data_IF_636905799548
#
_entry.id   IF_636905799548
#
_cell.length_a   1.000
_cell.length_b   1.000
_cell.length_c   1.000
_cell.angle_alpha   90.00
_cell.angle_beta   90.00
_cell.angle_gamma   90.00
#
_symmetry.space_group_name_H-M   'P 1'
#
loop_
_entity.id
_entity.type
_entity.pdbx_description
1 polymer ?
#
# COMPACT_ATOMS: atom_id res chain seq x y z
N UNK A 1 -8.67 25.86 -0.32
CA UNK A 1 -9.14 26.75 0.91
C UNK A 1 -8.11 26.92 1.66
N UNK A 2 -7.44 28.14 1.68
CA UNK A 2 -6.67 29.16 2.44
C UNK A 2 -6.38 28.58 3.93
N UNK A 3 -5.47 28.83 4.66
CA UNK A 3 -5.10 28.69 5.76
C UNK A 3 -5.91 29.40 6.99
N UNK A 4 -7.05 30.71 6.35
CA UNK A 4 -8.43 31.21 6.99
C UNK A 4 -9.20 30.62 6.53
N UNK A 5 -9.41 29.46 6.09
CA UNK A 5 -10.46 28.98 5.95
C UNK A 5 -11.81 29.50 4.82
N UNK A 6 -11.09 30.16 4.33
CA UNK A 6 -11.96 30.89 2.95
C UNK A 6 -11.45 30.34 1.57
N UNK A 7 -12.79 29.94 0.85
CA UNK A 7 -12.93 29.34 -0.67
C UNK A 7 -12.33 30.60 -1.48
N UNK A 8 -11.11 30.56 -2.54
CA UNK A 8 -11.05 31.65 -3.71
C UNK A 8 -11.07 31.02 -5.04
N UNK A 9 -12.49 30.85 -5.47
CA UNK A 9 -12.59 30.48 -6.70
C UNK A 9 -12.31 31.03 -7.46
N UNK A 10 -12.17 32.00 -7.77
CA UNK A 10 -11.38 33.34 -9.19
C UNK A 10 -10.00 33.10 -9.02
N UNK A 11 -8.81 32.41 -8.01
CA UNK A 11 -7.40 32.57 -7.90
C UNK A 11 -7.29 31.36 -8.64
N UNK A 12 -5.85 31.26 -9.66
CA UNK A 12 -5.35 30.44 -9.95
C UNK A 12 -4.66 29.16 -8.96
N UNK A 13 -5.17 28.21 -9.49
CA UNK A 13 -4.52 26.82 -8.36
C UNK A 13 -2.64 27.35 -8.74
N UNK A 14 -1.86 26.71 -7.72
CA UNK A 14 -0.69 26.44 -7.60
C UNK A 14 -0.78 24.45 -8.10
N UNK A 15 0.28 24.24 -9.07
CA UNK A 15 0.53 22.56 -9.19
C UNK A 15 0.59 21.96 -7.40
N UNK A 16 1.56 22.64 -6.84
CA UNK A 16 1.61 21.92 -5.17
C UNK A 16 -0.28 21.70 -4.67
N UNK A 17 -0.84 22.95 -4.51
CA UNK A 17 -2.46 22.89 -4.07
C UNK A 17 -2.95 21.88 -5.23
N UNK A 18 -2.85 21.64 -6.24
CA UNK A 18 -3.65 20.94 -7.07
C UNK A 18 -3.08 19.32 -6.63
N UNK A 19 -2.14 18.88 -6.77
CA UNK A 19 -1.79 17.65 -5.87
C UNK A 19 -2.01 17.57 -4.47
N UNK A 20 -2.35 18.42 -3.41
CA UNK A 20 -2.84 18.60 -2.49
C UNK A 20 -4.36 18.09 -2.31
N UNK A 21 -4.73 18.50 -3.76
CA UNK A 21 -6.38 18.27 -3.30
C UNK A 21 -6.86 17.03 -4.09
N UNK A 22 -6.00 16.63 -4.95
CA UNK A 22 -5.76 15.17 -5.58
C UNK A 22 -5.92 14.06 -4.59
N UNK A 23 -4.50 14.26 -4.13
CA UNK A 23 -4.25 12.80 -3.25
C UNK A 23 -5.24 13.30 -1.94
N UNK A 24 -5.94 14.15 -1.36
CA UNK A 24 -6.99 14.31 -0.66
C UNK A 24 -8.29 13.29 -0.57
N UNK A 25 -8.61 13.98 -2.24
CA UNK A 25 -9.96 13.51 -2.76
C UNK A 25 -9.58 12.17 -2.59
N UNK A 26 -8.78 11.12 -2.86
CA UNK A 26 -8.39 9.79 -3.09
C UNK A 26 -8.19 9.12 -1.77
N UNK A 27 -8.55 9.92 -0.92
CA UNK A 27 -8.45 9.30 0.59
C UNK A 27 -6.63 9.54 1.15
N UNK A 28 -5.71 9.40 0.61
CA UNK A 28 -4.45 9.31 0.63
C UNK A 28 -3.95 10.90 1.75
N UNK A 29 -4.50 11.38 2.45
CA UNK A 29 -4.37 12.48 2.90
C UNK A 29 -3.63 11.91 4.08
N UNK A 30 -3.85 11.41 4.90
CA UNK A 30 -3.52 10.90 6.28
C UNK A 30 -2.00 10.17 6.13
N UNK A 31 -1.60 9.38 5.21
CA UNK A 31 -0.43 8.95 4.61
C UNK A 31 0.32 9.69 4.03
N UNK A 32 0.38 10.90 3.16
CA UNK A 32 0.77 11.94 2.62
C UNK A 32 1.70 12.73 3.99
N UNK A 33 0.72 13.29 5.26
CA UNK A 33 0.99 13.95 6.23
C UNK A 33 2.05 12.37 6.95
N UNK A 34 1.84 11.66 7.27
CA UNK A 34 2.61 10.86 8.30
C UNK A 34 3.94 10.58 7.09
N UNK A 35 4.49 11.09 5.65
CA UNK A 35 5.69 10.83 5.39
C UNK A 35 6.13 12.40 4.83
N UNK A 36 5.96 13.15 5.67
CA UNK A 36 6.55 14.32 6.04
C UNK A 36 7.53 14.60 4.91
N UNK A 37 9.01 13.94 5.38
CA UNK A 37 10.30 13.66 4.68
C UNK A 37 10.46 13.18 3.29
N UNK A 38 9.47 12.85 3.05
CA UNK A 38 9.23 11.55 2.02
C UNK A 38 10.07 12.04 0.57
N UNK A 39 11.35 10.78 0.76
CA UNK A 39 12.24 11.15 -0.73
C UNK A 39 11.63 11.20 -2.13
N UNK A 40 12.31 12.29 -2.65
CA UNK A 40 11.50 12.81 -3.99
C UNK A 40 12.69 13.40 -4.91
N UNK A 41 12.75 12.85 -6.38
CA UNK A 41 13.47 13.40 -7.15
C UNK A 41 13.59 15.07 -7.88
N UNK A 42 12.67 15.65 -6.82
CA UNK A 42 12.70 17.15 -7.17
C UNK A 42 13.36 17.66 -6.56
N UNK A 43 13.92 18.78 -6.84
CA UNK A 43 14.83 19.51 -5.98
C UNK A 43 14.09 20.83 -5.55
N UNK A 44 13.28 21.31 -5.83
CA UNK A 44 12.39 22.69 -5.60
C UNK A 44 11.19 22.14 -4.20
N UNK A 45 11.70 21.23 -4.47
CA UNK A 45 10.10 20.90 -3.50
C UNK A 45 10.65 21.13 -2.27
N UNK A 46 10.48 21.97 -1.04
CA UNK A 46 10.33 22.10 0.49
C UNK A 46 9.17 21.89 1.56
N UNK A 47 8.00 22.29 1.29
CA UNK A 47 7.16 21.90 1.60
C UNK A 47 5.70 21.09 0.71
N UNK A 48 5.02 20.61 2.09
CA UNK A 48 4.09 19.38 1.27
C UNK A 48 4.97 17.99 0.64
N UNK A 49 5.92 17.88 1.00
CA UNK A 49 6.64 16.65 0.16
C UNK A 49 5.71 15.36 0.11
N UNK A 50 5.11 14.75 1.11
CA UNK A 50 4.63 13.84 1.04
C UNK A 50 3.33 13.88 0.38
N UNK A 51 2.57 14.60 -0.06
CA UNK A 51 1.45 14.93 -1.06
C UNK A 51 2.28 14.97 -2.19
N UNK A 52 3.39 15.38 -2.53
CA UNK A 52 3.85 15.59 -3.88
C UNK A 52 4.21 14.22 -3.93
N UNK A 53 5.03 13.38 -3.00
CA UNK A 53 5.60 12.19 -3.36
C UNK A 53 4.57 11.24 -3.62
N UNK A 54 3.09 11.35 -3.02
CA UNK A 54 2.38 10.11 -3.38
C UNK A 54 1.74 10.60 -4.61
N UNK A 55 1.67 11.66 -4.79
CA UNK A 55 1.03 11.72 -6.27
C UNK A 55 2.05 11.75 -7.07
N UNK A 56 3.62 11.50 -6.98
CA UNK A 56 4.70 10.78 -7.71
C UNK A 56 4.62 9.88 -8.03
N UNK A 57 4.75 8.52 -7.58
CA UNK A 57 4.53 7.43 -6.98
C UNK A 57 3.06 6.87 -7.04
N UNK A 58 2.10 7.19 -7.26
CA UNK A 58 1.14 7.22 -7.92
C UNK A 58 0.72 7.54 -9.61
N UNK A 59 1.58 7.85 -10.10
CA UNK A 59 2.33 8.57 -11.25
C UNK A 59 1.00 9.43 -12.08
N UNK A 60 0.47 9.98 -10.81
CA UNK A 60 -0.48 11.26 -11.12
C UNK A 60 0.53 12.56 -11.25
N UNK A 61 1.74 12.91 -11.41
CA UNK A 61 2.56 13.79 -11.75
C UNK A 61 3.78 13.20 -12.35
N UNK A 62 4.67 13.70 -13.20
CA UNK A 62 5.99 13.18 -13.63
C UNK A 62 6.73 14.31 -13.23
N UNK A 63 6.68 15.72 -12.42
CA UNK A 63 7.45 17.05 -12.39
C UNK A 63 6.96 18.03 -13.58
N UNK A 64 7.79 18.82 -13.70
CA UNK A 64 8.13 19.76 -14.43
C UNK A 64 9.20 19.52 -15.53
N UNK A 65 10.27 18.75 -14.83
CA UNK A 65 11.49 18.07 -15.63
C UNK A 65 11.58 16.85 -14.60
N UNK A 66 12.74 16.12 -14.89
CA UNK A 66 13.27 15.04 -14.47
C UNK A 66 13.50 15.42 -12.58
N UNK A 67 13.74 16.69 -12.56
CA UNK A 67 14.75 16.96 -11.30
C UNK A 67 13.91 18.11 -10.49
N UNK A 68 12.56 18.66 -11.25
CA UNK A 68 11.81 19.93 -10.79
C UNK A 68 10.39 19.79 -10.79
N UNK A 69 9.71 20.43 -9.81
CA UNK A 69 8.14 20.05 -9.87
C UNK A 69 7.63 21.13 -10.04
N UNK A 70 8.14 22.46 -10.10
CA UNK A 70 7.51 23.69 -10.01
C UNK A 70 6.43 24.00 -9.08
N UNK A 71 6.27 23.70 -7.79
CA UNK A 71 5.26 23.67 -6.95
C UNK A 71 4.52 24.71 -6.93
N UNK A 72 5.27 25.84 -7.20
CA UNK A 72 4.33 27.58 -7.07
C UNK A 72 3.78 28.04 -8.16
N UNK A 73 3.93 26.83 -9.39
CA UNK A 73 3.56 27.44 -10.50
C UNK A 73 2.13 27.20 -10.60
N UNK A 74 1.57 28.40 -11.18
CA UNK A 74 0.36 27.99 -11.88
C UNK A 74 0.06 26.56 -12.37
N UNK A 75 -0.81 25.81 -12.26
CA UNK A 75 -1.59 24.67 -12.80
C UNK A 75 -2.51 25.17 -13.96
N UNK A 76 -1.72 24.81 -15.40
CA UNK A 76 -2.68 24.56 -16.72
C UNK A 76 -3.85 23.79 -16.19
N UNK A 77 -4.86 24.97 -17.26
CA UNK A 77 -6.24 23.51 -17.40
C UNK A 77 -5.47 21.86 -18.03
N UNK A 78 -4.84 22.15 -19.13
CA UNK A 78 -4.23 20.52 -19.59
C UNK A 78 -2.92 19.91 -18.33
N UNK A 79 -2.33 20.64 -17.63
CA UNK A 79 -2.10 19.94 -16.58
C UNK A 79 -2.78 18.86 -15.61
N UNK A 80 -3.90 19.94 -15.33
CA UNK A 80 -5.17 19.61 -14.67
C UNK A 80 -5.72 18.23 -15.03
N UNK A 81 -6.20 18.42 -16.32
CA UNK A 81 -6.33 16.94 -17.13
C UNK A 81 -5.87 16.17 -17.11
N UNK A 82 -4.02 16.45 -17.62
CA UNK A 82 -3.28 14.97 -17.61
C UNK A 82 -3.22 14.27 -16.01
N UNK A 83 -3.30 15.47 -14.70
CA UNK A 83 -3.05 14.55 -13.95
C UNK A 83 -4.60 13.78 -13.31
N UNK A 84 -5.76 14.16 -13.84
CA UNK A 84 -6.84 13.75 -13.57
C UNK A 84 -7.22 12.17 -14.64
N UNK A 85 -6.42 12.43 -15.77
CA UNK A 85 -6.68 11.49 -16.70
C UNK A 85 -6.04 10.64 -16.29
N UNK A 86 -5.02 10.22 -15.57
CA UNK A 86 -3.40 9.30 -15.27
C UNK A 86 -3.88 8.44 -14.00
N UNK A 87 -4.60 9.26 -12.78
CA UNK A 87 -5.54 8.94 -11.39
C UNK A 87 -6.57 7.83 -11.98
N UNK A 88 -6.92 8.45 -13.32
CA UNK A 88 -8.07 7.61 -13.88
C UNK A 88 -7.91 6.47 -13.92
N UNK A 89 -7.00 6.41 -15.25
CA UNK A 89 -6.39 5.35 -16.10
C UNK A 89 -6.13 4.18 -14.69
N UNK A 90 -5.50 4.74 -13.98
CA UNK A 90 -4.19 3.70 -12.58
C UNK A 90 -5.81 3.31 -12.02
N UNK A 91 -6.94 3.85 -11.34
CA UNK A 91 -7.86 3.74 -10.44
C UNK A 91 -8.72 2.68 -11.10
N UNK A 92 -8.89 2.36 -12.70
CA UNK A 92 -9.80 2.20 -13.54
C UNK A 92 -9.11 0.92 -14.01
N UNK A 93 -7.95 0.77 -14.49
CA UNK A 93 -7.27 -0.11 -14.48
C UNK A 93 -7.61 -1.30 -14.47
N UNK A 94 -7.50 -2.64 -14.49
CA UNK A 94 -7.92 -3.76 -14.86
C UNK A 94 -6.87 -4.54 -13.53
N UNK A 95 -7.47 -5.19 -12.57
CA UNK A 95 -6.39 -6.07 -11.47
C UNK A 95 -5.66 -7.08 -11.94
N UNK A 96 -4.78 -6.95 -12.09
CA UNK A 96 -3.74 -7.68 -12.96
C UNK A 96 -3.10 -8.81 -12.01
N UNK A 97 -3.32 -8.46 -10.81
CA UNK A 97 -3.37 -9.45 -9.57
C UNK A 97 -3.38 -9.61 -8.17
N UNK A 98 -4.50 -10.59 -7.85
CA UNK A 98 -4.76 -10.49 -6.33
C UNK A 98 -4.43 -11.02 -5.38
N UNK A 99 -3.95 -11.27 -4.06
CA UNK A 99 -3.12 -11.49 -3.21
C UNK A 99 -4.15 -11.04 -1.79
N UNK A 100 -4.92 -12.59 -1.10
CA UNK A 100 -5.29 -12.22 -0.44
C UNK A 100 -4.32 -12.94 1.38
N UNK A 101 -4.61 -12.67 2.16
CA UNK A 101 -4.19 -13.23 3.79
C UNK A 101 -5.48 -14.66 3.89
N UNK A 102 -4.73 -15.41 4.11
CA UNK A 102 -5.76 -16.93 4.95
C UNK A 102 -5.33 -16.76 6.49
N UNK A 103 -6.37 -16.03 7.24
CA UNK A 103 -6.58 -16.26 8.68
C UNK A 103 -7.03 -18.08 9.10
N UNK A 104 -6.86 -18.13 10.12
CA UNK A 104 -7.17 -19.94 11.03
C UNK A 104 -8.60 -19.77 10.72
N UNK A 105 -9.46 -18.87 10.81
CA UNK A 105 -11.23 -18.41 10.93
C UNK A 105 -11.19 -18.22 9.80
N UNK A 106 -10.66 -18.66 8.39
CA UNK A 106 -10.93 -18.37 7.49
C UNK A 106 -11.37 -19.45 6.44
N UNK A 107 -11.56 -20.76 7.18
CA UNK A 107 -12.04 -22.07 6.38
C UNK A 107 -13.25 -21.60 5.55
N UNK A 108 -14.20 -21.13 6.36
CA UNK A 108 -15.92 -21.32 5.44
C UNK A 108 -15.13 -20.18 4.36
N UNK A 109 -14.11 -19.76 3.79
CA UNK A 109 -13.96 -18.56 2.79
C UNK A 109 -12.78 -19.09 1.74
N UNK A 110 -12.74 -20.93 1.50
CA UNK A 110 -12.44 -21.67 1.28
C UNK A 110 -12.71 -20.96 -0.91
N UNK A 111 -13.66 -21.16 -0.88
CA UNK A 111 -13.95 -20.77 -2.27
C UNK A 111 -14.00 -19.54 -3.10
N UNK A 112 -13.83 -18.61 -2.02
CA UNK A 112 -14.01 -16.92 -2.13
C UNK A 112 -11.84 -16.87 -2.46
N UNK A 113 -11.28 -17.67 -1.37
CA UNK A 113 -9.67 -17.70 -1.53
C UNK A 113 -9.24 -18.37 -3.17
N UNK A 114 -10.28 -18.76 -3.52
CA UNK A 114 -9.63 -19.71 -4.89
C UNK A 114 -9.39 -18.70 -6.06
N UNK A 115 -10.39 -17.58 -6.04
CA UNK A 115 -10.37 -16.20 -6.73
C UNK A 115 -9.33 -15.51 -6.85
N UNK A 116 -8.51 -15.69 -5.64
CA UNK A 116 -7.32 -14.99 -5.76
C UNK A 116 -5.62 -15.87 -6.69
N UNK A 117 -5.41 -14.97 -6.95
CA UNK A 117 -3.86 -15.24 -7.80
C UNK A 117 -2.88 -15.80 -6.82
N UNK A 118 -2.66 -15.33 -5.24
CA UNK A 118 -1.85 -15.99 -4.34
C UNK A 118 -2.55 -15.97 -2.94
N UNK A 119 -2.12 -16.69 -2.23
CA UNK A 119 -2.95 -16.77 -0.74
C UNK A 119 -1.08 -16.62 0.63
N UNK A 120 -1.71 -16.16 1.14
CA UNK A 120 -0.65 -16.33 2.32
C UNK A 120 -1.22 -16.43 3.61
N UNK A 121 -0.60 -17.84 3.63
CA UNK A 121 -0.70 -18.34 5.46
C UNK A 121 -0.24 -18.13 6.25
N UNK A 122 -0.70 -17.38 7.58
CA UNK A 122 -0.65 -17.06 8.47
C UNK A 122 -0.31 -18.28 9.93
N UNK A 123 0.20 -19.83 9.51
CA UNK A 123 0.63 -20.71 10.02
C UNK A 123 1.55 -21.06 10.45
N UNK A 124 2.39 -20.18 10.48
CA UNK A 124 3.82 -20.46 10.93
C UNK A 124 4.45 -19.06 11.75
N UNK A 125 5.63 -19.30 12.82
CA UNK A 125 6.08 -18.22 13.47
C UNK A 125 7.97 -19.21 13.66
N UNK A 126 8.44 -18.17 14.37
CA UNK A 126 9.95 -18.16 14.26
C UNK A 126 10.05 -17.95 15.76
N UNK A 127 10.63 -18.99 16.22
CA UNK A 127 11.53 -18.28 17.96
C UNK A 127 13.07 -18.86 17.85
N UNK A 128 13.51 -17.83 18.75
CA UNK A 128 15.17 -17.86 18.51
C UNK A 128 15.39 -18.18 19.79
N UNK A 129 16.16 -19.00 20.39
CA UNK A 129 17.17 -19.20 21.35
C UNK A 129 18.66 -19.09 21.11
N UNK A 130 19.68 -19.00 22.43
CA UNK A 130 21.01 -18.39 21.69
C UNK A 130 21.97 -20.15 22.06
N UNK A 131 20.77 -21.64 22.59
CA UNK A 131 21.21 -22.52 22.17
C UNK A 131 21.10 -23.47 21.28
N UNK A 132 19.65 -23.04 20.13
CA UNK A 132 18.83 -23.65 19.50
C UNK A 132 19.59 -22.79 17.80
N UNK A 133 19.44 -21.83 18.21
CA UNK A 133 19.54 -20.19 17.07
C UNK A 133 17.96 -20.54 17.07
N UNK A 134 17.67 -19.47 15.19
CA UNK A 134 16.19 -19.70 14.69
C UNK A 134 15.53 -20.81 14.58
N UNK A 135 14.59 -21.01 15.19
CA UNK A 135 13.36 -22.30 14.49
C UNK A 135 12.69 -21.68 13.81
N UNK A 136 11.76 -22.45 12.59
CA UNK A 136 10.67 -22.48 12.34
C UNK A 136 10.07 -23.19 12.82
N UNK A 137 8.45 -22.81 12.78
CA UNK A 137 7.65 -23.99 13.72
C UNK A 137 6.28 -23.47 12.58
N UNK A 138 5.40 -24.77 12.85
CA UNK A 138 4.05 -24.45 12.32
C UNK A 138 3.24 -25.25 13.20
N UNK A 139 3.65 -26.10 14.31
CA UNK A 139 3.10 -26.38 15.51
C UNK A 139 1.93 -25.52 16.36
N UNK A 140 1.39 -25.75 17.18
CA UNK A 140 0.48 -24.72 18.15
C UNK A 140 1.44 -25.35 19.65
N UNK A 141 2.19 -24.79 19.87
CA UNK A 141 2.78 -24.73 21.21
C UNK A 141 2.96 -23.85 22.05
N UNK A 142 1.69 -23.01 21.91
CA UNK A 142 1.10 -22.01 22.90
C UNK A 142 2.25 -21.31 22.53
N UNK A 143 3.47 -20.84 21.92
CA UNK A 143 4.22 -19.77 21.76
C UNK A 143 3.72 -18.52 21.16
N UNK A 144 2.80 -18.97 20.50
CA UNK A 144 1.95 -17.74 19.37
C UNK A 144 1.05 -18.20 18.67
N UNK A 145 -0.45 -17.54 18.06
CA UNK A 145 -1.25 -18.04 17.55
C UNK A 145 -1.13 -18.41 16.35
N UNK A 146 0.05 -18.56 15.96
CA UNK A 146 0.68 -18.76 14.12
C UNK A 146 0.83 -19.84 13.94
N UNK A 147 -0.32 -20.98 13.36
CA UNK A 147 0.21 -22.41 13.21
C UNK A 147 -0.90 -23.34 12.45
N UNK A 148 -0.32 -24.75 11.64
CA UNK A 148 -1.33 -24.80 10.96
C UNK A 148 -2.57 -25.35 11.98
N UNK A 149 -3.61 -25.10 11.49
CA UNK A 149 -5.39 -25.12 11.99
C UNK A 149 -5.41 -27.41 11.99
N UNK A 150 -5.55 -28.00 12.94
CA UNK A 150 -6.39 -29.28 12.95
C UNK A 150 -7.60 -29.16 11.61
N UNK A 151 -7.49 -29.94 11.34
CA UNK A 151 -8.40 -30.19 9.85
C UNK A 151 -8.34 -29.55 8.60
N UNK A 152 -7.51 -27.64 8.40
CA UNK A 152 -7.28 -27.39 7.37
C UNK A 152 -6.22 -28.11 6.09
N UNK A 153 -5.73 -29.56 6.09
CA UNK A 153 -5.12 -30.54 5.61
C UNK A 153 -5.65 -30.06 3.82
N UNK A 154 -7.01 -30.05 3.84
CA UNK A 154 -7.83 -30.10 2.85
C UNK A 154 -7.60 -28.43 1.69
N UNK A 155 -7.08 -27.84 2.83
CA UNK A 155 -6.78 -26.34 1.99
C UNK A 155 -5.91 -25.62 1.23
N UNK A 156 -4.52 -26.74 1.63
CA UNK A 156 -3.33 -26.26 0.46
C UNK A 156 -4.23 -27.40 -0.87
N UNK A 157 -4.11 -28.61 -0.85
CA UNK A 157 -4.60 -29.32 -2.29
C UNK A 157 -5.47 -28.44 -3.12
N UNK A 158 -6.57 -28.07 -2.35
CA UNK A 158 -8.00 -27.29 -2.95
C UNK A 158 -7.60 -25.69 -3.75
N UNK A 159 -6.58 -24.93 -3.12
CA UNK A 159 -5.76 -23.54 -3.71
C UNK A 159 -4.78 -24.44 -4.72
N UNK A 160 -4.17 -25.17 -4.55
CA UNK A 160 -3.31 -25.32 -5.52
C UNK A 160 -3.85 -26.50 -6.89
N UNK A 161 -5.21 -27.11 -6.41
CA UNK A 161 -5.97 -27.47 -7.62
C UNK A 161 -6.27 -26.35 -8.66
N UNK A 162 -6.93 -25.12 -7.92
CA UNK A 162 -7.54 -23.92 -8.45
C UNK A 162 -6.43 -23.28 -8.91
N UNK A 163 -5.03 -23.24 -9.04
CA UNK A 163 -4.02 -22.44 -9.33
C UNK A 163 -3.15 -21.43 -8.40
N UNK A 164 -3.93 -21.12 -7.23
CA UNK A 164 -3.48 -20.50 -6.28
C UNK A 164 -1.94 -20.32 -5.73
N UNK A 165 -0.77 -19.33 -6.02
CA UNK A 165 -0.08 -19.65 -5.77
C UNK A 165 0.23 -19.57 -4.09
N UNK A 166 0.77 -20.16 -3.40
CA UNK A 166 0.56 -20.40 -2.09
C UNK A 166 1.68 -19.96 -1.28
N UNK A 167 1.73 -19.10 -0.16
CA UNK A 167 2.79 -18.14 0.69
C UNK A 167 2.82 -18.67 1.98
N UNK A 168 4.09 -18.77 2.68
CA UNK A 168 3.42 -18.91 4.13
C UNK A 168 3.94 -17.51 4.36
N UNK A 169 3.79 -16.83 5.78
CA UNK A 169 3.76 -15.99 6.17
C UNK A 169 4.56 -16.24 7.74
N UNK A 170 5.80 -16.32 7.69
CA UNK A 170 6.28 -16.10 9.28
C UNK A 170 6.56 -14.81 10.04
N UNK A 171 5.33 -15.78 11.32
CA UNK A 171 5.57 -14.48 12.37
C UNK A 171 7.10 -14.65 13.26
N UNK A 172 7.60 -13.39 13.75
CA UNK A 172 8.55 -13.02 15.12
C UNK A 172 7.92 -12.06 15.51
N UNK A 173 7.99 -12.49 16.97
CA UNK A 173 7.79 -11.69 17.98
C UNK A 173 9.34 -11.02 18.17
N UNK A 174 9.47 -9.96 18.37
CA UNK A 174 10.83 -8.80 18.55
C UNK A 174 10.84 -8.99 20.06
N UNK A 175 11.40 -10.26 20.99
CA UNK A 175 11.56 -9.88 22.50
C UNK A 175 12.85 -8.25 22.48
N UNK A 176 12.12 -7.72 23.19
CA UNK A 176 13.36 -6.86 23.60
C UNK A 176 14.33 -7.98 24.16
N UNK A 177 16.06 -7.67 23.71
CA UNK A 177 17.05 -8.01 23.99
C UNK A 177 17.52 -7.45 25.30
#
# INVERSE_FOLDING_TARGET
>A
IDAGGKFRPRDAITRREMAVMLVRALGLGELARADANAALPFTDVTAQRGYIAIAYEIGMTTGATETTFEPDGTATREQAAAMLVRVYEKYHAPTTWKHAFYALSSYSQLEEAKQFDAVSFGWSHMTYSAEEGAKLSTVNDDSSGFYIPAGYADVIPALREAGVELKLNVFMANAPL
#
